data_IF_916102911218
#
_entry.id   IF_916102911218
#
_cell.length_a   1.000
_cell.length_b   1.000
_cell.length_c   1.000
_cell.angle_alpha   90.00
_cell.angle_beta   90.00
_cell.angle_gamma   90.00
#
_symmetry.space_group_name_H-M   'P 1'
#
loop_
_entity.id
_entity.type
_entity.pdbx_description
1 polymer ?
#
# COMPACT_ATOMS: atom_id res chain seq x y z
N UNK A 1 -66.45 17.61 21.88
CA UNK A 1 -65.06 17.53 21.25
C UNK A 1 -64.90 16.02 21.51
N UNK A 2 -64.83 15.16 22.54
CA UNK A 2 -64.55 13.70 22.77
C UNK A 2 -64.97 12.71 21.99
N UNK A 3 -66.70 13.21 21.67
CA UNK A 3 -67.08 12.13 20.78
C UNK A 3 -66.51 12.17 18.72
N UNK A 4 -66.43 13.70 18.90
CA UNK A 4 -65.09 13.62 17.25
C UNK A 4 -64.42 13.03 17.11
N UNK A 5 -63.70 13.53 18.47
CA UNK A 5 -61.99 12.33 17.91
C UNK A 5 -62.75 10.92 18.25
N UNK A 6 -63.21 10.27 19.05
CA UNK A 6 -63.23 9.12 18.73
C UNK A 6 -64.01 8.24 17.07
N UNK A 7 -64.58 9.15 16.41
CA UNK A 7 -65.05 9.14 15.07
C UNK A 7 -63.91 9.05 14.06
N UNK A 8 -62.98 10.47 14.54
CA UNK A 8 -61.84 10.71 13.59
C UNK A 8 -60.89 9.53 13.47
N UNK A 9 -60.53 8.97 15.39
CA UNK A 9 -59.54 8.05 15.74
C UNK A 9 -59.74 6.20 15.11
N UNK A 10 -61.65 6.21 14.89
CA UNK A 10 -62.22 5.16 13.95
C UNK A 10 -62.32 5.00 12.63
N UNK A 11 -62.26 5.73 12.15
CA UNK A 11 -62.45 6.45 10.58
C UNK A 11 -60.69 5.95 10.16
N UNK A 12 -59.75 6.25 10.89
CA UNK A 12 -58.25 6.55 10.55
C UNK A 12 -57.70 4.79 11.10
N UNK A 13 -58.41 4.28 11.66
CA UNK A 13 -57.88 2.77 12.44
C UNK A 13 -58.65 2.21 11.17
N UNK A 14 -60.06 2.50 10.46
CA UNK A 14 -60.71 1.96 8.73
C UNK A 14 -59.44 1.90 7.94
N UNK A 15 -59.12 3.00 7.58
CA UNK A 15 -58.47 3.20 7.09
C UNK A 15 -56.80 2.64 7.08
N UNK A 16 -56.34 2.08 8.60
CA UNK A 16 -54.86 1.98 8.43
C UNK A 16 -54.80 0.86 8.29
N UNK A 17 -55.48 -0.50 8.32
CA UNK A 17 -55.71 -1.55 8.56
C UNK A 17 -55.63 -2.69 6.57
N UNK A 18 -56.20 -1.59 5.24
CA UNK A 18 -55.76 -1.84 4.74
C UNK A 18 -54.13 -1.70 3.65
N UNK A 19 -53.49 -1.57 4.31
CA UNK A 19 -52.11 -1.23 4.04
C UNK A 19 -51.50 -2.39 4.25
N UNK A 20 -51.62 -3.31 4.71
CA UNK A 20 -51.18 -4.83 5.18
C UNK A 20 -52.09 -5.52 3.49
N UNK A 21 -50.56 -5.99 3.21
CA UNK A 21 -50.96 -7.16 1.90
C UNK A 21 -51.83 -8.26 2.95
N UNK A 22 -52.64 -9.22 2.71
CA UNK A 22 -52.98 -10.24 3.62
C UNK A 22 -52.23 -11.53 2.79
N UNK A 23 -51.51 -11.27 1.87
CA UNK A 23 -50.91 -11.63 0.71
C UNK A 23 -49.76 -12.43 1.86
N UNK A 24 -49.48 -14.15 1.64
CA UNK A 24 -48.12 -14.81 2.06
C UNK A 24 -47.28 -14.61 0.96
N UNK A 25 -47.42 -13.81 -0.06
CA UNK A 25 -46.29 -13.80 -0.93
C UNK A 25 -45.23 -12.58 -0.69
N UNK A 26 -45.93 -11.54 -0.27
CA UNK A 26 -45.76 -10.55 0.20
C UNK A 26 -44.75 -11.02 1.29
N UNK A 27 -44.72 -11.63 2.35
CA UNK A 27 -43.94 -11.84 3.54
C UNK A 27 -42.80 -12.92 2.97
N UNK A 28 -42.84 -13.11 1.99
CA UNK A 28 -42.12 -14.67 1.16
C UNK A 28 -40.92 -14.12 -0.17
N UNK A 29 -41.93 -12.85 -0.78
CA UNK A 29 -40.87 -12.53 -1.59
C UNK A 29 -39.67 -11.51 -1.30
N UNK A 30 -38.60 -11.47 -1.62
CA UNK A 30 -37.41 -10.82 -1.30
C UNK A 30 -38.07 -9.48 -1.34
N UNK A 31 -37.14 -8.32 -0.38
CA UNK A 31 -37.44 -7.02 -0.73
C UNK A 31 -36.68 -6.21 -1.82
N UNK A 32 -37.24 -5.57 -2.42
CA UNK A 32 -37.15 -4.72 -3.51
C UNK A 32 -36.83 -3.31 -3.20
N UNK A 33 -35.30 -3.28 -2.60
CA UNK A 33 -34.19 -1.66 -2.87
C UNK A 33 -35.01 -1.02 -3.68
N UNK A 34 -35.33 0.44 -2.89
CA UNK A 34 -35.76 1.63 -4.10
C UNK A 34 -34.04 2.24 -4.27
N UNK A 35 -34.36 3.34 -5.17
CA UNK A 35 -33.70 4.08 -5.79
C UNK A 35 -32.38 4.50 -4.45
N UNK A 36 -32.84 5.17 -3.54
CA UNK A 36 -32.45 5.99 -2.57
C UNK A 36 -32.24 5.12 -1.74
N UNK A 37 -32.28 3.35 -1.51
CA UNK A 37 -31.74 2.59 -0.18
C UNK A 37 -31.00 1.99 -0.83
N UNK A 38 -29.99 1.27 -0.01
CA UNK A 38 -28.49 0.15 -0.11
C UNK A 38 -29.29 -0.86 0.67
N UNK A 39 -28.81 -1.43 -0.48
CA UNK A 39 -29.00 -3.19 -0.39
C UNK A 39 -27.66 -3.65 0.65
N UNK A 40 -28.73 -4.39 1.39
CA UNK A 40 -27.95 -5.28 2.30
C UNK A 40 -26.78 -6.00 2.11
N UNK A 41 -25.63 -5.88 1.95
CA UNK A 41 -24.44 -7.05 1.41
C UNK A 41 -24.74 -8.34 2.38
N UNK A 42 -25.01 -9.28 1.86
CA UNK A 42 -24.91 -10.95 2.44
C UNK A 42 -23.56 -11.31 1.98
N UNK A 43 -22.84 -11.30 3.20
CA UNK A 43 -21.32 -11.92 2.90
C UNK A 43 -21.13 -12.91 2.29
N UNK A 44 -20.84 -13.02 1.09
CA UNK A 44 -19.55 -14.22 0.70
C UNK A 44 -18.14 -14.24 0.91
N UNK A 45 -17.13 -14.60 1.14
CA UNK A 45 -16.41 -15.03 1.58
C UNK A 45 -15.23 -15.34 0.23
N UNK A 46 -16.18 -16.35 -0.58
CA UNK A 46 -15.39 -16.99 -1.90
C UNK A 46 -15.35 -16.03 -2.85
N UNK A 47 -16.70 -15.11 -3.26
CA UNK A 47 -16.81 -13.66 -3.95
C UNK A 47 -15.79 -12.71 -3.52
N UNK A 48 -14.94 -12.88 -2.62
CA UNK A 48 -13.98 -11.44 -1.98
C UNK A 48 -12.45 -12.08 -2.47
N UNK A 49 -12.25 -10.90 -3.56
CA UNK A 49 -10.85 -10.80 -4.17
C UNK A 49 -10.06 -10.01 -2.75
N UNK A 50 -9.24 -9.89 -2.27
CA UNK A 50 -8.61 -9.06 -1.33
C UNK A 50 -6.84 -8.85 -2.06
N UNK A 51 -7.09 -7.69 -1.64
CA UNK A 51 -5.11 -7.34 -2.57
C UNK A 51 -4.95 -6.32 -1.61
N UNK A 52 -3.45 -6.45 -1.50
CA UNK A 52 -2.60 -5.75 -0.64
C UNK A 52 -1.88 -5.13 -2.16
N UNK A 53 -1.53 -3.56 -1.39
CA UNK A 53 -0.96 -2.25 -2.31
C UNK A 53 0.10 -1.80 -1.44
N UNK A 54 1.33 -1.29 -1.91
CA UNK A 54 2.16 -0.71 -1.00
C UNK A 54 2.73 -0.05 -2.28
N UNK A 55 2.19 1.21 -2.08
CA UNK A 55 2.77 2.78 -2.51
C UNK A 55 3.76 3.18 -1.87
N UNK A 56 5.10 3.08 -2.56
CA UNK A 56 6.19 3.66 -2.39
C UNK A 56 6.47 5.30 -2.60
N UNK A 57 6.07 6.13 -1.42
CA UNK A 57 6.37 7.46 -1.53
C UNK A 57 6.97 8.33 -2.35
N UNK A 58 8.29 7.54 -2.35
CA UNK A 58 9.21 8.47 -3.72
C UNK A 58 9.24 8.06 -5.04
N UNK A 59 8.55 6.80 -5.17
CA UNK A 59 7.97 6.18 -6.21
C UNK A 59 6.02 6.07 -6.67
N UNK A 60 5.51 6.80 -6.56
CA UNK A 60 4.12 6.49 -6.42
C UNK A 60 3.75 5.86 -8.09
N UNK A 61 3.22 4.99 -7.86
CA UNK A 61 2.83 3.77 -9.73
C UNK A 61 1.40 3.38 -9.02
N UNK A 62 0.47 3.85 -10.19
CA UNK A 62 -0.80 3.11 -10.10
C UNK A 62 -1.01 1.47 -10.23
N UNK A 63 -1.59 1.08 -9.36
CA UNK A 63 -1.80 -0.87 -9.15
C UNK A 63 -2.79 -1.02 -10.13
N UNK A 64 -2.50 -2.12 -11.25
CA UNK A 64 -3.87 -2.49 -11.94
C UNK A 64 -3.88 -3.95 -11.48
N UNK A 65 -5.45 -4.05 -11.51
CA UNK A 65 -6.33 -5.15 -11.56
C UNK A 65 -6.65 -5.51 -12.71
N UNK A 66 -6.55 -6.76 -13.60
CA UNK A 66 -7.22 -7.09 -14.70
C UNK A 66 -8.14 -8.25 -14.48
N UNK A 67 -9.62 -7.68 -14.63
CA UNK A 67 -10.51 -8.22 -14.32
C UNK A 67 -10.69 -9.91 -14.99
N UNK A 68 -10.12 -9.95 -16.13
CA UNK A 68 -10.27 -11.61 -17.07
C UNK A 68 -9.11 -12.42 -15.69
N UNK A 69 -8.08 -12.01 -14.88
CA UNK A 69 -7.52 -13.02 -14.09
C UNK A 69 -8.36 -13.28 -12.58
N UNK A 70 -10.19 -12.72 -13.02
CA UNK A 70 -10.76 -13.51 -12.11
C UNK A 70 -12.06 -13.80 -12.90
N UNK A 71 -11.96 -14.44 -14.34
CA UNK A 71 -12.73 -14.85 -14.92
C UNK A 71 -13.67 -16.07 -14.59
N UNK A 72 -12.85 -16.55 -14.06
CA UNK A 72 -13.77 -17.71 -13.40
C UNK A 72 -14.80 -17.91 -12.25
N UNK A 73 -14.05 -16.40 -11.31
CA UNK A 73 -14.81 -16.32 -10.08
C UNK A 73 -16.14 -15.37 -10.78
N UNK A 74 -16.02 -14.48 -11.72
CA UNK A 74 -17.08 -13.94 -12.57
C UNK A 74 -18.05 -15.18 -12.59
N UNK A 75 -17.96 -16.13 -13.60
CA UNK A 75 -18.67 -17.22 -13.89
C UNK A 75 -19.56 -17.74 -13.28
N UNK A 76 -18.49 -18.13 -11.65
CA UNK A 76 -18.85 -18.51 -10.73
C UNK A 76 -19.94 -18.09 -10.08
N UNK A 77 -19.96 -16.66 -9.24
CA UNK A 77 -20.58 -15.90 -8.65
C UNK A 77 -21.75 -15.28 -9.46
N UNK A 78 -21.38 -15.14 -10.37
CA UNK A 78 -22.41 -14.06 -11.16
C UNK A 78 -22.96 -14.69 -12.46
N UNK A 79 -22.71 -15.78 -12.82
CA UNK A 79 -23.01 -16.32 -13.57
C UNK A 79 -22.35 -15.45 -15.29
N UNK A 80 -21.59 -14.92 -15.61
CA UNK A 80 -21.33 -13.85 -16.62
C UNK A 80 -19.52 -13.83 -17.00
N UNK A 81 -19.56 -14.01 -17.72
CA UNK A 81 -18.33 -13.56 -18.58
C UNK A 81 -17.85 -11.94 -18.17
N UNK A 82 -16.65 -11.84 -18.19
CA UNK A 82 -15.80 -10.43 -17.82
C UNK A 82 -16.71 -9.45 -18.69
N UNK A 83 -16.50 -9.95 -20.39
CA UNK A 83 -17.02 -9.09 -21.26
C UNK A 83 -18.54 -9.18 -21.35
N UNK A 84 -19.32 -9.75 -20.69
CA UNK A 84 -20.69 -9.65 -20.38
C UNK A 84 -20.94 -8.93 -18.92
N UNK A 85 -19.88 -8.89 -18.31
CA UNK A 85 -20.21 -7.95 -16.89
C UNK A 85 -19.79 -6.52 -17.10
N UNK A 86 -18.56 -6.46 -17.84
CA UNK A 86 -19.21 -4.95 -18.77
C UNK A 86 -19.44 -4.19 -19.63
N UNK A 87 -20.42 -5.13 -20.72
CA UNK A 87 -21.50 -4.71 -21.65
C UNK A 87 -22.65 -4.06 -20.13
N UNK A 88 -23.03 -4.97 -19.51
CA UNK A 88 -24.05 -5.13 -18.62
C UNK A 88 -23.67 -3.54 -17.78
N UNK A 89 -22.97 -3.33 -17.74
CA UNK A 89 -22.62 -1.26 -17.27
C UNK A 89 -23.38 -0.57 -17.61
N UNK A 90 -22.93 -1.04 -19.38
CA UNK A 90 -23.15 -0.06 -19.94
C UNK A 90 -25.03 0.16 -20.51
N UNK A 91 -25.48 -1.44 -20.31
CA UNK A 91 -27.13 -1.58 -20.55
C UNK A 91 -27.94 -1.75 -19.16
N UNK A 92 -26.87 -1.61 -17.94
CA UNK A 92 -27.80 -1.67 -16.83
C UNK A 92 -28.14 -2.57 -16.13
N UNK A 93 -27.55 -3.69 -16.98
CA UNK A 93 -27.88 -5.25 -15.84
C UNK A 93 -27.08 -5.43 -14.79
N UNK A 94 -25.80 -5.28 -14.91
CA UNK A 94 -25.37 -5.05 -13.86
C UNK A 94 -24.49 -3.44 -13.55
N UNK A 95 -24.58 -3.54 -12.25
CA UNK A 95 -24.14 -2.30 -11.39
C UNK A 95 -23.05 -2.78 -10.76
N UNK A 96 -21.68 -1.57 -10.61
CA UNK A 96 -20.17 -1.00 -10.06
C UNK A 96 -20.49 -0.32 -8.83
N UNK A 97 -20.15 -0.68 -7.46
CA UNK A 97 -20.67 0.48 -6.62
C UNK A 97 -19.39 -0.06 -5.33
N UNK A 98 -19.10 1.05 -4.49
CA UNK A 98 -18.69 0.74 -2.95
C UNK A 98 -19.85 -0.05 -2.13
N UNK A 99 -19.02 -0.75 -1.22
CA UNK A 99 -19.14 -1.88 -0.30
C UNK A 99 -18.71 -0.83 1.19
N UNK A 100 -19.57 -0.84 1.57
CA UNK A 100 -19.13 -0.27 3.38
C UNK A 100 -19.31 -1.43 4.26
N UNK A 101 -18.39 -1.98 4.38
CA UNK A 101 -18.14 -2.98 5.58
C UNK A 101 -18.43 -3.14 6.49
N UNK A 102 -18.21 -1.60 7.19
CA UNK A 102 -18.92 -1.45 8.59
C UNK A 102 -20.50 -1.92 8.70
N UNK A 103 -21.32 -0.97 7.44
CA UNK A 103 -22.58 -1.72 7.55
C UNK A 103 -23.19 -2.83 7.17
N UNK A 104 -22.37 -3.33 6.87
CA UNK A 104 -22.52 -4.59 5.66
C UNK A 104 -23.48 -3.93 4.24
N UNK A 105 -23.19 -3.41 3.45
CA UNK A 105 -23.98 -2.57 2.65
C UNK A 105 -23.50 -2.59 1.20
N UNK A 106 -24.37 -2.62 0.06
CA UNK A 106 -23.83 -1.51 -1.01
C UNK A 106 -23.78 -0.18 -1.10
N UNK A 107 -22.56 0.51 -1.30
CA UNK A 107 -22.78 1.93 -0.91
C UNK A 107 -22.80 2.86 -2.46
N UNK A 108 -24.12 3.14 -3.13
CA UNK A 108 -24.28 3.97 -4.11
C UNK A 108 -23.77 5.56 -3.99
N UNK A 109 -22.88 5.35 -3.22
CA UNK A 109 -22.28 6.93 -3.55
C UNK A 109 -21.64 7.18 -5.07
N UNK A 110 -22.32 8.40 -5.28
CA UNK A 110 -22.09 8.97 -6.97
C UNK A 110 -20.00 8.74 -6.94
N UNK A 111 -19.96 8.88 -8.13
CA UNK A 111 -18.88 8.73 -8.66
C UNK A 111 -17.70 9.86 -8.26
N UNK A 112 -17.00 10.40 -7.73
CA UNK A 112 -16.11 11.44 -6.91
C UNK A 112 -14.80 11.42 -7.89
N UNK A 113 -14.44 10.79 -8.47
CA UNK A 113 -13.47 10.74 -9.65
C UNK A 113 -13.43 10.61 -11.00
N UNK A 114 -14.22 11.60 -11.63
CA UNK A 114 -15.05 12.11 -13.02
C UNK A 114 -16.08 10.69 -13.31
N UNK A 115 -16.22 9.97 -13.80
CA UNK A 115 -17.56 9.32 -14.04
C UNK A 115 -17.18 7.89 -14.23
N UNK A 116 -15.92 7.54 -13.45
CA UNK A 116 -15.15 5.86 -13.53
C UNK A 116 -15.09 5.63 -12.08
N UNK A 117 -14.47 6.21 -11.55
CA UNK A 117 -14.23 6.37 -9.85
C UNK A 117 -14.63 7.08 -8.62
N UNK A 118 -13.81 6.50 -7.57
CA UNK A 118 -14.27 7.53 -6.29
C UNK A 118 -12.48 7.64 -5.62
N UNK A 119 -12.55 8.90 -5.18
CA UNK A 119 -11.56 9.13 -3.98
C UNK A 119 -12.26 8.26 -2.91
N UNK A 120 -10.90 7.85 -2.23
CA UNK A 120 -11.27 7.51 -0.45
C UNK A 120 -10.44 8.36 0.16
N UNK A 121 -10.64 8.44 1.87
CA UNK A 121 -10.29 9.42 2.81
C UNK A 121 -9.13 8.63 3.67
N UNK A 122 -8.45 8.62 4.57
CA UNK A 122 -7.90 7.74 5.79
C UNK A 122 -8.59 6.67 6.16
N UNK A 123 -9.91 6.67 6.49
CA UNK A 123 -11.05 5.76 6.96
C UNK A 123 -11.58 4.77 5.93
N UNK A 124 -11.28 5.06 4.59
CA UNK A 124 -11.82 4.18 3.79
C UNK A 124 -12.95 4.54 2.83
N UNK A 125 -13.52 5.69 3.56
CA UNK A 125 -14.82 6.01 2.97
C UNK A 125 -14.72 7.06 1.54
N UNK A 126 -15.58 6.74 0.80
CA UNK A 126 -15.96 7.83 -0.28
C UNK A 126 -15.70 9.47 -0.29
N UNK A 127 -14.88 9.81 -0.41
CA UNK A 127 -14.66 11.57 -0.12
C UNK A 127 -14.51 12.34 -2.04
N UNK A 128 -14.02 13.65 -2.23
CA UNK A 128 -13.99 14.59 -3.19
C UNK A 128 -12.36 14.81 -3.82
N UNK A 129 -12.10 15.15 -4.88
CA UNK A 129 -10.62 15.65 -5.10
C UNK A 129 -10.52 16.34 -4.21
N UNK A 130 -11.20 17.59 -4.02
CA UNK A 130 -10.76 18.48 -2.94
C UNK A 130 -10.68 18.39 -1.48
N UNK A 131 -11.16 16.93 -1.05
CA UNK A 131 -10.95 16.50 0.27
C UNK A 131 -9.15 16.74 0.80
N UNK A 132 -9.28 17.02 1.84
CA UNK A 132 -7.48 17.31 2.36
C UNK A 132 -6.86 15.96 2.65
N UNK A 133 -8.20 14.80 3.22
CA UNK A 133 -7.89 13.30 3.93
C UNK A 133 -8.01 12.55 2.82
N UNK A 134 -8.28 13.23 1.57
CA UNK A 134 -7.90 11.85 0.44
C UNK A 134 -6.77 11.08 0.58
N UNK A 135 -6.48 10.07 0.18
CA UNK A 135 -5.61 8.64 0.04
C UNK A 135 -5.29 8.13 -1.08
N UNK A 136 -6.45 7.77 -1.33
CA UNK A 136 -6.29 6.57 -2.71
C UNK A 136 -7.31 7.27 -3.71
N UNK A 137 -7.54 6.53 -4.53
CA UNK A 137 -8.92 6.87 -5.50
C UNK A 137 -8.86 5.23 -6.89
N UNK A 138 -9.77 4.98 -6.85
CA UNK A 138 -10.07 3.43 -7.93
C UNK A 138 -10.55 4.31 -9.28
N UNK A 139 -10.32 3.69 -10.56
CA UNK A 139 -11.11 3.98 -11.09
C UNK A 139 -11.42 2.88 -11.97
N UNK A 140 -12.99 1.75 -12.89
CA UNK A 140 -12.76 1.37 -13.78
C UNK A 140 -12.19 1.75 -15.19
N UNK A 141 -11.87 1.08 -15.96
CA UNK A 141 -11.45 1.44 -17.23
C UNK A 141 -12.63 -0.30 -18.28
N UNK A 142 -13.56 0.52 -18.67
CA UNK A 142 -14.25 -0.81 -19.48
C UNK A 142 -13.51 -1.01 -20.71
N UNK A 143 -12.96 -0.32 -21.13
CA UNK A 143 -12.23 -0.77 -22.54
C UNK A 143 -10.71 -1.80 -21.95
N UNK A 144 -10.10 -1.67 -21.31
CA UNK A 144 -8.77 -2.22 -21.06
C UNK A 144 -9.43 -3.40 -19.86
N UNK A 145 -10.66 -3.40 -19.72
CA UNK A 145 -11.36 -4.35 -18.10
C UNK A 145 -10.49 -4.25 -16.88
N UNK A 146 -10.09 -3.34 -16.82
CA UNK A 146 -9.35 -3.20 -15.49
C UNK A 146 -9.93 -2.16 -14.55
N UNK A 147 -9.51 -2.59 -13.12
CA UNK A 147 -9.31 -1.76 -11.67
C UNK A 147 -8.10 -1.14 -12.07
N UNK A 148 -7.94 0.30 -11.52
CA UNK A 148 -7.33 1.13 -11.35
C UNK A 148 -6.69 1.65 -10.22
N UNK A 149 -5.86 1.24 -9.15
CA UNK A 149 -5.52 1.71 -7.73
C UNK A 149 -4.99 2.88 -8.12
N UNK A 150 -4.87 4.10 -7.60
CA UNK A 150 -3.96 5.01 -8.21
C UNK A 150 -3.95 5.94 -6.94
N UNK A 151 -2.57 6.37 -6.52
CA UNK A 151 -2.41 6.67 -5.20
C UNK A 151 -2.65 7.92 -5.50
N UNK A 152 -2.08 8.94 -4.49
CA UNK A 152 -1.95 10.33 -3.91
C UNK A 152 -1.16 10.77 -3.30
N UNK A 153 -0.03 11.62 -3.67
CA UNK A 153 0.89 12.68 -3.72
C UNK A 153 0.85 12.85 -1.67
N UNK A 154 2.27 13.69 -1.22
CA UNK A 154 2.22 14.00 -0.24
C UNK A 154 1.08 12.97 1.15
N UNK A 155 0.64 11.94 0.68
CA UNK A 155 0.16 11.16 1.76
C UNK A 155 1.62 10.82 2.86
N UNK A 156 1.19 10.64 4.11
CA UNK A 156 2.25 10.40 5.34
C UNK A 156 2.51 8.86 4.99
N UNK A 157 4.04 8.53 4.90
CA UNK A 157 4.55 7.36 5.33
C UNK A 157 3.55 6.60 6.75
N UNK A 158 3.19 5.22 6.20
CA UNK A 158 2.44 4.97 7.35
C UNK A 158 0.96 4.55 7.73
N UNK A 159 0.93 5.81 6.86
CA UNK A 159 -0.68 5.55 6.26
C UNK A 159 -1.64 4.75 5.49
N UNK A 160 -2.08 3.73 6.47
CA UNK A 160 -3.00 2.64 5.87
C UNK A 160 -4.39 2.99 5.36
N UNK A 161 -5.08 2.30 3.99
CA UNK A 161 -6.35 2.54 3.93
C UNK A 161 -6.88 1.49 3.36
N UNK A 162 -8.45 0.91 3.85
CA UNK A 162 -9.19 -0.14 3.72
C UNK A 162 -10.26 0.40 2.93
N UNK A 163 -10.60 -0.34 1.66
CA UNK A 163 -12.15 -0.02 0.60
C UNK A 163 -12.32 -0.74 -0.17
N UNK A 164 -13.78 -0.98 -0.15
CA UNK A 164 -14.23 -1.81 -1.27
C UNK A 164 -15.30 -1.85 -2.09
N UNK A 165 -15.07 -2.36 -3.08
CA UNK A 165 -15.89 -2.28 -4.32
C UNK A 165 -16.42 -3.36 -4.70
N UNK A 166 -18.08 -3.52 -6.05
CA UNK A 166 -17.74 -5.08 -6.35
C UNK A 166 -18.34 -4.87 -7.51
N UNK A 167 -18.88 -5.72 -8.31
CA UNK A 167 -19.56 -6.16 -9.91
C UNK A 167 -20.70 -6.86 -9.04
N UNK A 168 -22.13 -6.16 -9.32
CA UNK A 168 -23.16 -7.30 -8.91
C UNK A 168 -24.11 -6.99 -10.51
N UNK A 169 -24.90 -8.65 -10.40
CA UNK A 169 -26.28 -8.61 -11.33
C UNK A 169 -26.95 -7.59 -10.68
N UNK A 170 -27.92 -6.44 -11.51
CA UNK A 170 -28.52 -5.59 -10.97
C UNK A 170 -29.93 -6.29 -10.63
N UNK A 171 -30.35 -6.72 -9.47
CA UNK A 171 -31.38 -7.32 -8.85
C UNK A 171 -31.68 -7.08 -7.69
N UNK A 172 -32.93 -7.50 -6.90
CA UNK A 172 -33.34 -6.57 -6.08
C UNK A 172 -32.41 -6.71 -4.41
N UNK A 173 -31.81 -7.27 -4.73
CA UNK A 173 -30.45 -7.66 -3.52
C UNK A 173 -29.09 -7.35 -3.75
N UNK A 174 -28.68 -7.95 -4.80
CA UNK A 174 -27.20 -7.40 -4.99
C UNK A 174 -26.57 -9.03 -4.48
N UNK A 175 -26.99 -10.25 -4.23
CA UNK A 175 -26.59 -11.25 -3.98
C UNK A 175 -25.58 -11.88 -5.25
N UNK A 176 -26.23 -11.76 -6.73
CA UNK A 176 -24.78 -12.67 -7.54
C UNK A 176 -23.92 -11.69 -7.80
N UNK A 177 -22.44 -11.34 -7.00
CA UNK A 177 -21.25 -10.41 -6.91
C UNK A 177 -20.35 -10.95 -6.73
N UNK A 178 -19.43 -10.37 -7.45
CA UNK A 178 -18.16 -10.83 -6.83
C UNK A 178 -17.20 -8.72 -6.50
N UNK A 179 -16.89 -8.93 -5.61
CA UNK A 179 -16.03 -7.90 -4.91
C UNK A 179 -14.08 -7.86 -4.74
N UNK A 180 -13.94 -6.89 -4.36
CA UNK A 180 -13.00 -6.86 -4.44
C UNK A 180 -12.35 -5.69 -3.46
N UNK A 181 -11.50 -5.98 -2.28
CA UNK A 181 -11.40 -5.69 -1.06
C UNK A 181 -9.73 -5.23 -1.12
N UNK A 182 -9.47 -3.98 -1.52
CA UNK A 182 -7.82 -3.21 -1.48
C UNK A 182 -7.35 -2.63 0.10
N UNK A 183 -6.26 -3.32 0.26
CA UNK A 183 -5.54 -2.78 1.62
C UNK A 183 -4.29 -2.47 1.46
N UNK A 184 -4.43 -1.05 0.95
CA UNK A 184 -3.26 0.09 0.45
C UNK A 184 -2.35 0.56 1.46
N UNK A 185 -1.06 0.39 1.80
CA UNK A 185 -0.23 0.94 2.64
C UNK A 185 1.01 2.42 2.33
N UNK A 186 1.08 3.39 2.47
CA UNK A 186 1.82 4.02 2.01
C UNK A 186 2.78 3.89 2.97
N UNK A 187 4.20 3.54 2.26
CA UNK A 187 5.55 2.78 2.57
C UNK A 187 6.68 3.56 2.51
N UNK A 188 7.84 3.57 3.11
CA UNK A 188 9.30 4.50 2.28
C UNK A 188 10.00 3.57 1.86
N UNK A 189 10.03 2.98 1.01
CA UNK A 189 11.00 1.52 0.59
C UNK A 189 12.81 1.89 0.78
N UNK A 190 12.94 3.59 0.65
CA UNK A 190 14.43 3.83 0.67
C UNK A 190 14.69 3.61 1.73
N UNK A 191 14.46 3.22 2.68
CA UNK A 191 14.60 3.20 4.27
C UNK A 191 14.74 1.85 4.77
N UNK A 192 15.71 1.29 4.81
CA UNK A 192 15.56 -0.09 5.52
C UNK A 192 16.28 0.48 6.71
N UNK A 193 15.72 -0.19 7.95
CA UNK A 193 15.82 -0.08 9.12
C UNK A 193 16.68 -1.18 9.56
N UNK A 194 17.41 -1.83 10.45
CA UNK A 194 18.43 -2.72 11.04
C UNK A 194 18.84 -2.55 12.31
N UNK A 195 18.45 -3.53 13.43
CA UNK A 195 19.17 -3.81 14.54
C UNK A 195 19.88 -5.54 14.35
N UNK A 196 21.81 -4.78 14.48
CA UNK A 196 22.42 -5.96 14.15
C UNK A 196 23.36 -6.04 15.45
N UNK A 197 23.82 -6.99 15.32
CA UNK A 197 25.43 -7.85 16.89
C UNK A 197 26.85 -7.35 16.24
N UNK A 198 27.39 -6.88 15.77
CA UNK A 198 28.71 -6.89 15.51
C UNK A 198 29.21 -7.71 16.47
N UNK A 199 30.20 -9.20 16.40
CA UNK A 199 30.81 -10.36 16.93
C UNK A 199 32.25 -9.20 17.87
N UNK A 200 32.57 -9.88 19.38
CA UNK A 200 33.63 -9.64 19.38
C UNK A 200 34.80 -9.73 18.83
N UNK A 201 36.17 -8.83 19.02
CA UNK A 201 37.28 -8.83 18.66
C UNK A 201 37.81 -7.11 17.60
N UNK A 202 38.95 -7.18 17.55
CA UNK A 202 39.43 -6.49 16.57
C UNK A 202 38.77 -6.57 15.09
N UNK A 203 38.28 -5.25 14.41
CA UNK A 203 37.86 -5.51 13.07
C UNK A 203 37.07 -6.12 13.01
N UNK A 204 35.70 -6.64 13.63
CA UNK A 204 35.03 -8.62 13.49
C UNK A 204 34.21 -7.48 12.93
N UNK A 205 32.98 -8.06 12.12
CA UNK A 205 32.20 -7.78 11.38
C UNK A 205 30.51 -8.41 11.17
N UNK A 206 29.95 -8.26 10.88
CA UNK A 206 28.57 -8.84 10.16
C UNK A 206 27.78 -8.20 9.17
N UNK A 207 27.83 -9.42 8.35
CA UNK A 207 27.48 -8.91 6.99
C UNK A 207 26.30 -9.01 6.31
N UNK A 208 25.68 -7.98 6.05
CA UNK A 208 24.05 -7.84 5.37
C UNK A 208 24.27 -7.96 4.00
N UNK A 209 23.08 -9.45 3.67
CA UNK A 209 23.60 -10.16 2.77
C UNK A 209 22.32 -9.40 1.85
N UNK A 210 22.81 -8.50 0.43
CA UNK A 210 21.70 -7.51 -0.80
C UNK A 210 21.05 -8.68 -0.99
N UNK A 211 21.03 -9.49 -1.19
CA UNK A 211 20.02 -10.72 -1.50
C UNK A 211 18.64 -10.82 -1.04
N UNK A 212 18.92 -10.45 0.44
CA UNK A 212 17.97 -10.20 1.17
C UNK A 212 16.94 -8.92 0.71
N UNK A 213 17.46 -8.15 0.29
CA UNK A 213 17.00 -6.56 0.15
C UNK A 213 16.57 -6.73 -1.39
N UNK A 214 16.57 -7.84 -2.35
CA UNK A 214 16.63 -7.79 -3.81
C UNK A 214 15.04 -7.02 -4.56
N UNK A 215 13.83 -6.81 -3.18
CA UNK A 215 12.60 -6.45 -3.33
C UNK A 215 12.97 -4.78 -3.09
N UNK A 216 13.73 -4.25 -2.37
CA UNK A 216 14.33 -3.02 -2.12
C UNK A 216 15.09 -2.46 -3.48
N UNK A 217 15.89 -2.95 -3.40
CA UNK A 217 17.04 -2.83 -4.88
C UNK A 217 16.33 -2.74 -6.39
N UNK A 218 15.04 -3.61 -6.56
CA UNK A 218 14.43 -3.49 -7.91
C UNK A 218 13.62 -2.46 -8.19
N UNK A 219 12.78 -2.14 -6.48
CA UNK A 219 11.74 -0.98 -6.34
C UNK A 219 12.61 0.36 -6.39
N UNK A 220 13.62 0.80 -5.84
CA UNK A 220 14.48 2.10 -5.93
C UNK A 220 15.23 1.93 -6.64
N UNK A 221 15.96 1.07 -7.33
CA UNK A 221 17.23 0.89 -8.35
C UNK A 221 17.06 0.59 -9.76
N UNK A 222 15.60 0.06 -9.67
CA UNK A 222 15.33 -0.87 -11.23
C UNK A 222 16.55 -1.46 -11.82
N UNK A 223 17.05 -2.13 -10.99
CA UNK A 223 17.93 -3.00 -11.21
C UNK A 223 17.86 -4.74 -10.17
N UNK A 224 18.22 -5.41 -10.64
CA UNK A 224 19.09 -6.76 -10.27
C UNK A 224 19.67 -6.42 -9.56
N UNK A 225 19.96 -6.95 -8.42
CA UNK A 225 21.07 -7.04 -7.63
C UNK A 225 22.34 -7.27 -7.97
N UNK A 226 22.64 -7.95 -9.02
CA UNK A 226 23.83 -8.43 -9.90
C UNK A 226 23.89 -7.13 -10.69
N UNK A 227 22.50 -6.47 -11.31
CA UNK A 227 23.18 -5.09 -12.25
C UNK A 227 23.28 -4.13 -10.92
N UNK A 228 22.71 -3.76 -10.38
CA UNK A 228 23.08 -2.91 -9.03
C UNK A 228 24.12 -3.31 -8.58
N UNK A 229 24.96 -4.52 -8.48
CA UNK A 229 26.39 -4.34 -7.86
C UNK A 229 27.31 -4.00 -9.02
N UNK A 230 27.09 -4.15 -9.92
CA UNK A 230 28.03 -4.05 -11.67
C UNK A 230 28.25 -2.46 -11.92
N UNK A 231 27.12 -2.09 -10.87
CA UNK A 231 27.02 -0.65 -11.58
C UNK A 231 27.78 0.43 -10.27
N UNK A 232 28.32 0.03 -9.39
CA UNK A 232 29.11 0.40 -7.91
C UNK A 232 30.10 1.34 -9.07
N UNK A 233 30.43 2.68 -8.22
CA UNK A 233 31.59 3.27 -8.78
C UNK A 233 32.85 2.93 -8.58
N UNK A 234 33.04 2.04 -7.99
CA UNK A 234 34.33 1.37 -8.22
C UNK A 234 34.34 0.36 -9.09
N UNK A 235 33.44 -0.08 -9.68
CA UNK A 235 33.13 -1.08 -11.07
C UNK A 235 33.30 -0.01 -12.40
N UNK A 236 33.24 1.11 -11.81
CA UNK A 236 33.51 1.77 -13.02
C UNK A 236 31.75 2.72 -13.15
N UNK A 237 30.79 2.25 -12.44
CA UNK A 237 29.44 2.31 -13.02
C UNK A 237 28.74 3.66 -12.23
N UNK A 238 27.66 4.07 -12.12
CA UNK A 238 27.04 5.54 -11.09
C UNK A 238 26.74 5.24 -10.36
N UNK A 239 26.17 4.10 -9.65
CA UNK A 239 25.84 4.37 -8.34
C UNK A 239 26.83 4.38 -7.42
N UNK A 240 26.69 4.85 -6.30
CA UNK A 240 28.24 5.21 -5.39
C UNK A 240 27.16 4.81 -3.78
N UNK A 241 28.01 3.98 -3.21
CA UNK A 241 27.62 4.19 -1.31
C UNK A 241 28.74 5.33 -0.80
N UNK A 242 27.08 5.84 -0.01
CA UNK A 242 27.39 6.76 0.68
C UNK A 242 27.05 6.67 2.07
N UNK A 243 27.91 7.44 3.30
CA UNK A 243 27.63 7.52 4.37
C UNK A 243 26.41 8.34 4.42
N UNK A 244 25.13 8.61 4.79
CA UNK A 244 24.33 9.39 5.36
C UNK A 244 24.07 9.79 6.75
N UNK A 245 23.67 10.74 7.28
CA UNK A 245 23.17 11.23 8.52
C UNK A 245 22.25 10.89 9.32
N UNK A 246 22.37 9.84 9.64
CA UNK A 246 21.11 8.62 10.20
C UNK A 246 19.42 9.27 11.21
N UNK A 247 19.75 10.68 11.30
CA UNK A 247 19.06 11.57 11.85
C UNK A 247 19.02 12.33 10.93
N UNK A 248 19.20 13.30 10.09
CA UNK A 248 18.74 14.38 9.23
C UNK A 248 18.49 13.62 7.99
N UNK A 249 18.93 12.76 7.52
CA UNK A 249 18.91 12.20 6.24
C UNK A 249 20.16 13.08 5.12
N UNK A 250 20.87 13.29 5.19
CA UNK A 250 21.73 14.29 4.71
C UNK A 250 22.86 13.33 4.30
N UNK A 251 22.63 13.24 2.80
CA UNK A 251 24.00 12.41 2.00
C UNK A 251 25.72 13.29 2.28
N UNK A 252 26.49 12.24 2.56
CA UNK A 252 28.33 12.80 2.64
C UNK A 252 28.53 12.82 1.28
N UNK A 253 27.97 13.48 -0.01
CA UNK A 253 28.83 13.64 -1.16
C UNK A 253 30.28 14.46 -1.13
N UNK A 254 30.49 14.40 -0.25
CA UNK A 254 31.90 15.07 -0.22
C UNK A 254 33.19 14.48 0.01
N UNK A 255 32.83 13.23 1.10
CA UNK A 255 33.78 12.50 1.60
C UNK A 255 34.65 11.25 0.43
N UNK A 256 35.46 11.58 0.10
CA UNK A 256 36.10 9.94 -0.80
C UNK A 256 36.35 8.54 0.37
N UNK A 257 36.05 7.43 -0.37
CA UNK A 257 36.06 5.90 0.87
C UNK A 257 37.32 6.65 1.76
N UNK A 258 37.09 6.41 2.51
CA UNK A 258 37.95 6.29 3.63
C UNK A 258 38.50 4.90 4.26
N UNK A 259 37.53 3.83 4.10
CA UNK A 259 37.77 2.21 4.16
C UNK A 259 38.25 1.52 2.91
N UNK A 260 38.05 0.27 2.58
CA UNK A 260 38.73 -0.60 1.24
C UNK A 260 37.31 0.21 0.45
N UNK A 261 37.34 1.20 -0.37
CA UNK A 261 36.46 1.25 -1.57
C UNK A 261 35.81 -0.01 -1.97
N UNK A 262 34.21 0.32 -2.29
CA UNK A 262 33.46 1.57 -1.63
C UNK A 262 33.55 0.80 -0.02
N UNK A 263 33.93 2.23 0.53
CA UNK A 263 33.89 1.75 2.11
C UNK A 263 34.25 2.88 2.82
N UNK A 264 34.10 3.15 3.93
CA UNK A 264 33.95 3.84 5.01
C UNK A 264 34.10 3.96 6.36
N UNK A 265 35.12 4.86 7.31
CA UNK A 265 35.35 4.82 8.22
C UNK A 265 34.05 6.04 9.34
N UNK A 266 33.70 5.39 10.40
CA UNK A 266 32.38 6.06 10.79
C UNK A 266 32.72 6.23 12.12
N UNK A 267 32.51 7.51 12.32
CA UNK A 267 32.85 7.70 13.82
C UNK A 267 31.67 7.70 14.98
N UNK A 268 31.31 8.00 15.84
CA UNK A 268 30.59 7.90 16.74
C UNK A 268 29.44 8.23 17.42
N UNK A 269 29.71 9.44 16.16
CA UNK A 269 28.44 10.71 15.81
C UNK A 269 27.37 9.80 14.52
N UNK A 270 28.66 9.27 13.76
CA UNK A 270 27.03 7.90 12.21
C UNK A 270 28.16 9.13 11.35
N UNK A 271 28.99 9.86 11.44
CA UNK A 271 29.59 10.71 10.28
C UNK A 271 30.65 9.66 9.75
N UNK A 272 31.43 10.32 8.44
CA UNK A 272 32.43 9.81 7.78
C UNK A 272 33.88 10.82 8.74
N UNK A 273 34.49 9.55 8.60
CA UNK A 273 35.96 9.76 9.33
C UNK A 273 37.07 8.90 8.65
N UNK A 274 38.55 9.02 9.16
CA UNK A 274 39.64 8.53 9.06
C UNK A 274 39.88 7.73 9.89
N UNK A 275 40.70 6.25 9.82
CA UNK A 275 41.25 5.08 10.39
C UNK A 275 42.24 5.91 11.35
N UNK A 276 42.01 5.71 13.17
CA UNK A 276 42.82 5.98 13.76
C UNK A 276 42.49 7.69 14.26
N UNK A 277 41.70 8.29 13.45
CA UNK A 277 40.86 9.62 14.15
C UNK A 277 40.19 9.15 15.55
N UNK A 278 40.31 10.76 16.28
CA UNK A 278 39.71 10.61 17.13
C UNK A 278 38.18 10.30 17.26
N UNK A 279 37.68 9.26 17.99
CA UNK A 279 36.24 9.07 17.99
C UNK A 279 35.31 7.70 16.79
N UNK A 280 36.58 7.63 15.61
CA UNK A 280 36.45 6.07 15.36
C UNK A 280 35.93 5.40 15.52
N UNK A 281 34.77 4.76 15.38
CA UNK A 281 34.10 3.25 15.75
C UNK A 281 33.81 2.26 15.35
N UNK A 282 32.95 2.49 13.52
CA UNK A 282 32.94 1.34 12.83
C UNK A 282 33.15 1.72 11.57
N UNK A 283 32.93 0.70 10.40
CA UNK A 283 33.51 0.57 9.40
C UNK A 283 32.30 -0.12 8.83
N UNK A 284 32.04 0.39 7.23
CA UNK A 284 31.12 0.15 6.67
C UNK A 284 31.56 -0.11 5.30
N UNK A 285 31.66 -1.72 4.95
CA UNK A 285 32.57 -1.77 3.31
C UNK A 285 31.86 -2.66 2.58
N UNK A 286 31.46 -2.18 1.51
CA UNK A 286 30.61 -3.15 0.36
C UNK A 286 31.60 -4.06 0.01
N UNK A 287 31.30 -5.72 -0.34
CA UNK A 287 31.68 -6.02 -0.92
C UNK A 287 30.82 -7.07 -2.36
N UNK A 288 31.41 -6.25 -3.22
CA UNK A 288 30.53 -7.17 -4.57
C UNK A 288 30.37 -8.42 -5.02
N UNK A 289 32.10 -8.87 -4.70
CA UNK A 289 31.98 -10.75 -4.83
C UNK A 289 31.62 -11.39 -4.76
N UNK A 290 30.72 -11.14 -2.88
CA UNK A 290 30.54 -11.74 -1.80
C UNK A 290 29.10 -11.33 -2.15
N UNK A 291 28.51 -10.26 -2.14
CA UNK A 291 27.17 -9.81 -2.47
C UNK A 291 27.12 -9.02 -0.56
N UNK A 292 27.88 -8.45 -0.13
CA UNK A 292 28.14 -8.78 1.21
C UNK A 292 28.03 -7.17 1.32
N UNK A 293 27.52 -6.59 1.97
CA UNK A 293 27.30 -5.27 3.29
C UNK A 293 28.10 -5.14 3.87
N UNK A 294 29.47 -5.14 4.64
CA UNK A 294 29.92 -5.21 5.71
C UNK A 294 29.68 -4.38 6.74
N UNK A 295 29.35 -4.09 8.56
CA UNK A 295 29.27 -3.47 8.57
C UNK A 295 30.23 -4.27 10.35
N UNK A 296 31.76 -3.01 10.34
CA UNK A 296 32.29 -3.55 11.28
C UNK A 296 32.84 -2.78 12.95
N UNK A 297 33.80 -3.48 12.92
CA UNK A 297 34.17 -2.53 14.54
C UNK A 297 35.91 -2.09 14.58
N UNK A 298 35.58 -0.93 14.85
CA UNK A 298 37.02 -0.32 15.21
C UNK A 298 37.96 -1.21 16.67
N UNK A 299 39.38 -1.28 16.61
CA UNK A 299 40.13 -2.42 17.56
C UNK A 299 39.74 -1.52 18.97
N UNK A 300 39.50 -2.24 19.74
CA UNK A 300 39.92 -1.75 21.58
C UNK A 300 38.55 -1.15 22.06
N UNK A 301 37.16 -1.25 21.49
CA UNK A 301 36.15 -0.99 21.46
C UNK A 301 35.55 -1.69 22.57
N UNK A 302 34.48 -0.92 23.45
CA UNK A 302 34.14 -2.03 24.83
C UNK A 302 32.58 -2.89 24.23
N UNK A 303 32.41 -3.85 24.71
CA UNK A 303 31.03 -4.88 24.36
C UNK A 303 29.99 -3.80 25.30
N UNK A 304 28.52 -4.00 24.36
CA UNK A 304 27.75 -3.44 25.04
C UNK A 304 27.23 -2.45 24.65
N UNK A 305 28.55 -1.19 23.50
CA UNK A 305 28.41 -0.30 23.19
C UNK A 305 27.15 -0.14 21.84
N UNK A 306 26.62 0.86 21.73
CA UNK A 306 25.99 0.51 20.16
C UNK A 306 26.19 2.29 19.79
N UNK A 307 26.17 2.03 18.77
CA UNK A 307 26.55 2.58 17.37
C UNK A 307 24.83 2.96 16.14
N UNK A 308 24.61 3.96 15.97
CA UNK A 308 23.90 4.37 14.70
C UNK A 308 24.55 4.43 13.78
N UNK A 309 24.39 4.10 12.36
CA UNK A 309 25.19 3.68 11.35
C UNK A 309 24.26 4.49 10.08
N UNK A 310 24.16 4.87 9.43
CA UNK A 310 23.64 4.55 7.73
C UNK A 310 23.85 4.92 6.54
N UNK A 311 24.16 4.05 5.80
CA UNK A 311 24.61 3.66 4.60
C UNK A 311 23.63 3.78 3.73
N UNK A 312 23.87 4.38 2.69
CA UNK A 312 23.10 4.55 1.55
C UNK A 312 23.68 4.75 0.20
N UNK A 313 23.06 4.29 -0.84
CA UNK A 313 23.51 3.74 -2.33
C UNK A 313 22.00 4.75 -2.95
N UNK A 314 22.91 5.51 -4.20
CA UNK A 314 22.22 6.42 -4.84
C UNK A 314 23.17 6.45 -6.16
N UNK A 315 22.33 6.78 -7.36
CA UNK A 315 22.55 6.79 -8.48
C UNK A 315 23.36 8.44 -8.93
N UNK A 316 24.63 8.43 -8.99
CA UNK A 316 24.80 10.32 -8.98
C UNK A 316 24.27 10.77 -10.08
N UNK A 317 23.84 10.20 -11.41
CA UNK A 317 23.32 10.83 -12.21
C UNK A 317 21.70 11.32 -12.33
N UNK A 318 21.46 10.25 -11.71
CA UNK A 318 19.53 10.32 -11.25
C UNK A 318 19.56 10.19 -9.98
N UNK A 319 19.60 10.97 -8.85
CA UNK A 319 19.64 11.06 -7.37
C UNK A 319 18.44 10.39 -7.16
N UNK A 320 17.50 10.76 -7.88
CA UNK A 320 16.13 10.05 -7.50
C UNK A 320 15.73 8.78 -6.73
N UNK A 321 16.84 7.46 -7.89
CA UNK A 321 17.05 6.30 -7.83
C UNK A 321 18.36 5.94 -6.39
N UNK A 322 17.41 5.91 -4.92
CA UNK A 322 18.56 5.59 -4.03
C UNK A 322 17.59 4.72 -2.90
N UNK A 323 18.53 4.22 -2.32
CA UNK A 323 17.84 3.59 -0.92
C UNK A 323 19.13 3.63 0.03
N UNK A 324 18.50 3.78 1.32
CA UNK A 324 19.59 3.37 2.54
C UNK A 324 19.14 2.78 3.77
N UNK A 325 20.42 2.29 4.08
CA UNK A 325 20.75 1.18 5.72
C UNK A 325 20.28 2.25 6.38
N UNK A 326 19.53 1.90 7.72
CA UNK A 326 19.82 2.65 9.05
C UNK A 326 19.83 1.85 9.75
N UNK A 327 21.57 1.34 10.74
CA UNK A 327 21.59 0.30 11.60
C UNK A 327 21.81 0.56 12.74
N UNK A 328 21.56 -0.06 13.54
CA UNK A 328 21.53 0.24 15.20
C UNK A 328 22.58 -1.20 15.66
N UNK A 329 23.93 -0.56 15.53
CA UNK A 329 25.18 -1.59 15.66
C UNK A 329 24.65 -1.80 17.17
N UNK A 330 25.15 -2.93 17.96
CA UNK A 330 25.48 -3.36 19.20
C UNK A 330 26.42 -4.09 19.35
N UNK A 331 27.68 -3.89 20.24
CA UNK A 331 29.09 -4.47 19.71
C UNK A 331 29.04 -5.53 21.13
N UNK A 332 28.74 -6.89 21.05
CA UNK A 332 28.82 -8.29 21.63
C UNK A 332 30.39 -8.15 22.68
#
# INVERSE_FOLDING_TARGET
>A
MKRNIIYILAISLSFALSACSDSYEDATSKHVYGENESPYLRIDQEATITTNIEFAVERLESYIVNLEDYSELFQEKMGMSVDQVISGLSNGSVVFYNINTTRNHWNKAEKTKGSTGWYYNTAGGVTTESDNTKTVSLDIDTNNKTLTVNPVENVMVGTSVSFNVGFAVNGPDYDDYVRFSFQVSYTDPTIVMLSITIPAGDYASYGIDLNNYAGTIALCMEMTVEEFLANIDTNGGEIRMYVVNPQSGVWDETSNYTANAPGYWINNLGAVCNWGEAGFTTYAELNTGDQMLYIGRAPGLTAGNKYTISIGYRNRESPNYFFRFIITATLA
#
